data_IF_679151768396
#
_entry.id   IF_679151768396
#
_cell.length_a   1.000
_cell.length_b   1.000
_cell.length_c   1.000
_cell.angle_alpha   90.00
_cell.angle_beta   90.00
_cell.angle_gamma   90.00
#
_symmetry.space_group_name_H-M   'P 1'
#
loop_
_entity.id
_entity.type
_entity.pdbx_description
1 polymer ?
#
# COMPACT_ATOMS: atom_id res chain seq x y z
N UNK A 1 -15.29 2.26 14.45
CA UNK A 1 -14.17 2.96 13.90
C UNK A 1 -14.77 3.26 12.29
N UNK A 2 -15.39 2.86 11.33
CA UNK A 2 -15.53 3.61 9.84
C UNK A 2 -16.66 3.58 9.69
N UNK A 3 -17.98 3.02 10.42
CA UNK A 3 -19.22 3.52 10.82
C UNK A 3 -19.68 5.26 11.68
N UNK A 4 -18.91 5.19 12.51
CA UNK A 4 -18.42 6.30 13.59
C UNK A 4 -18.18 7.95 12.23
N UNK A 5 -17.39 7.72 11.25
CA UNK A 5 -17.23 9.06 10.41
C UNK A 5 -18.06 9.12 8.80
N UNK A 6 -19.41 8.24 9.44
CA UNK A 6 -20.47 8.20 8.20
C UNK A 6 -19.37 8.11 6.45
N UNK A 7 -18.13 7.48 6.44
CA UNK A 7 -17.56 7.15 4.90
C UNK A 7 -18.25 6.29 4.72
N UNK A 8 -18.19 5.90 3.09
CA UNK A 8 -18.67 4.61 3.08
C UNK A 8 -16.76 4.08 2.40
N UNK A 9 -17.35 3.11 2.84
CA UNK A 9 -16.08 1.92 2.90
C UNK A 9 -15.50 2.04 1.32
N UNK A 10 -15.71 2.10 0.17
CA UNK A 10 -15.39 2.50 -0.40
C UNK A 10 -14.90 3.82 -0.71
N UNK A 11 -14.93 5.05 -0.50
CA UNK A 11 -14.25 6.04 -0.84
C UNK A 11 -12.97 6.46 0.36
N UNK A 12 -12.99 5.51 1.53
CA UNK A 12 -11.96 5.50 2.60
C UNK A 12 -11.01 4.66 1.60
N UNK A 13 -11.25 3.67 0.80
CA UNK A 13 -10.48 2.74 -0.19
C UNK A 13 -9.20 3.98 -1.06
N UNK A 14 -10.70 4.73 -1.41
CA UNK A 14 -9.73 5.53 -2.86
C UNK A 14 -9.10 6.21 -2.15
N UNK A 15 -9.76 6.95 -1.11
CA UNK A 15 -9.17 7.91 0.00
C UNK A 15 -7.54 7.94 -0.18
N UNK A 16 -7.32 6.52 0.67
CA UNK A 16 -5.83 5.51 0.96
C UNK A 16 -4.91 5.80 -0.60
N UNK A 17 -5.83 4.91 -1.62
CA UNK A 17 -5.11 4.88 -2.74
C UNK A 17 -4.58 6.35 -3.20
N UNK A 18 -5.49 7.16 -2.74
CA UNK A 18 -4.86 8.61 -4.09
C UNK A 18 -3.97 9.40 -3.62
N UNK A 19 -4.21 9.35 -1.56
CA UNK A 19 -3.20 10.33 -0.77
C UNK A 19 -2.09 9.87 -0.15
N UNK A 20 -1.79 8.45 -0.30
CA UNK A 20 -0.61 7.31 0.48
C UNK A 20 0.71 8.06 -0.62
N UNK A 21 0.59 7.87 -1.79
CA UNK A 21 1.90 8.06 -2.54
C UNK A 21 2.46 9.57 -1.97
N UNK A 22 1.50 10.78 -1.72
CA UNK A 22 2.20 12.26 -1.08
C UNK A 22 2.78 11.67 0.27
N UNK A 23 2.11 10.47 1.15
CA UNK A 23 2.01 10.06 3.08
C UNK A 23 3.66 9.15 2.78
N UNK A 24 4.02 8.67 1.71
CA UNK A 24 5.38 7.63 1.66
C UNK A 24 6.61 7.99 2.92
N UNK A 25 6.52 7.44 3.90
CA UNK A 25 7.48 7.20 4.95
C UNK A 25 8.63 5.88 4.97
N UNK A 26 10.17 6.52 5.16
CA UNK A 26 10.86 5.86 5.02
C UNK A 26 11.00 5.21 6.58
N UNK A 27 10.90 4.03 7.06
CA UNK A 27 11.21 3.61 8.30
C UNK A 27 11.36 1.97 8.00
N UNK A 28 12.09 1.24 9.41
CA UNK A 28 12.55 0.08 9.35
C UNK A 28 11.09 -0.55 9.36
N UNK A 29 11.22 -2.12 8.97
CA UNK A 29 10.06 -2.80 9.30
C UNK A 29 10.36 -3.98 9.79
N UNK A 30 9.60 -4.90 10.73
CA UNK A 30 9.78 -5.76 11.12
C UNK A 30 9.12 -6.95 10.14
N UNK A 31 8.33 -6.40 10.36
CA UNK A 31 6.64 -7.46 9.51
C UNK A 31 6.64 -6.46 8.77
N UNK A 32 6.08 -6.76 7.11
CA UNK A 32 5.55 -6.65 6.00
C UNK A 32 4.57 -6.97 5.51
N UNK A 33 3.48 -6.31 5.18
CA UNK A 33 2.00 -5.95 4.89
C UNK A 33 2.37 -5.64 3.40
N UNK A 34 1.61 -6.89 2.43
CA UNK A 34 1.26 -6.27 0.87
C UNK A 34 -0.20 -6.27 0.80
N UNK A 35 -0.40 -5.56 -0.33
CA UNK A 35 -2.05 -5.55 -0.70
C UNK A 35 -1.79 -4.48 -1.75
N UNK A 36 -2.85 -5.46 -3.18
CA UNK A 36 -3.15 -5.37 -4.32
C UNK A 36 -4.39 -4.44 -4.47
N UNK A 37 -4.22 -3.09 -5.30
CA UNK A 37 -5.70 -2.11 -5.31
C UNK A 37 -5.42 -1.78 -6.88
N UNK A 38 -6.73 -1.43 -7.21
CA UNK A 38 -6.60 -1.21 -9.03
C UNK A 38 -6.60 0.39 -8.61
N UNK A 39 -5.91 0.93 -9.44
CA UNK A 39 -5.74 2.21 -9.48
C UNK A 39 -6.77 3.36 -10.27
N UNK A 40 -7.02 2.56 -11.43
CA UNK A 40 -7.87 3.33 -12.62
C UNK A 40 -8.91 1.95 -13.28
N UNK A 41 -9.94 2.48 -13.47
CA UNK A 41 -11.08 1.63 -14.29
C UNK A 41 -9.98 0.81 -15.38
N UNK A 42 -9.81 -0.02 -15.64
CA UNK A 42 -9.15 -0.87 -17.08
C UNK A 42 -7.86 -1.46 -16.03
N UNK A 43 -7.91 -2.14 -15.35
CA UNK A 43 -6.33 -3.36 -15.08
C UNK A 43 -5.29 -2.40 -14.47
N UNK A 44 -5.50 -1.35 -14.55
CA UNK A 44 -3.98 -0.62 -13.85
C UNK A 44 -4.08 -0.82 -11.92
N UNK A 45 -3.26 -2.15 -11.67
CA UNK A 45 -3.12 -2.10 -10.95
C UNK A 45 -1.29 -1.92 -9.96
N UNK A 46 -1.80 -1.84 -8.93
CA UNK A 46 -0.34 -1.46 -8.15
C UNK A 46 -0.46 -2.24 -6.97
N UNK A 47 0.86 -2.27 -6.21
CA UNK A 47 0.73 -3.22 -5.14
C UNK A 47 1.22 -2.42 -4.09
N UNK A 48 0.84 -1.97 -2.75
CA UNK A 48 1.36 -1.33 -1.37
C UNK A 48 1.88 -2.08 -0.04
N UNK A 49 2.93 -1.88 -0.03
CA UNK A 49 3.64 -2.95 1.02
C UNK A 49 3.75 -1.60 2.44
N UNK A 50 3.00 -2.25 3.30
CA UNK A 50 3.03 -1.34 4.73
C UNK A 50 3.90 -1.82 5.91
N UNK A 51 4.32 -0.96 6.73
CA UNK A 51 5.04 -1.72 7.59
C UNK A 51 3.77 -2.20 8.68
N UNK A 52 3.80 -3.35 9.20
CA UNK A 52 2.51 -4.19 9.40
C UNK A 52 2.19 -3.80 11.09
N UNK A 53 3.05 -2.91 11.72
CA UNK A 53 2.70 -2.75 13.34
C UNK A 53 2.22 -1.33 13.19
N UNK A 54 2.93 -0.29 12.10
CA UNK A 54 2.70 1.08 12.62
C UNK A 54 1.26 1.41 11.52
N UNK A 55 1.13 0.77 10.61
CA UNK A 55 0.22 0.47 9.26
C UNK A 55 0.81 1.67 8.53
N UNK A 56 2.38 2.23 8.54
CA UNK A 56 2.65 3.17 7.21
C UNK A 56 2.95 2.32 5.98
N UNK A 57 2.60 3.02 5.11
CA UNK A 57 2.66 2.80 3.77
C UNK A 57 3.94 3.13 3.21
N UNK A 58 5.41 1.94 3.31
CA UNK A 58 6.45 2.48 2.93
C UNK A 58 7.17 2.46 1.44
N UNK A 59 6.25 1.33 0.24
CA UNK A 59 6.62 1.72 -1.15
C UNK A 59 4.93 1.35 -1.80
N UNK A 60 4.60 1.76 -2.55
CA UNK A 60 3.81 1.62 -3.81
C UNK A 60 4.48 1.24 -5.07
N UNK A 61 4.21 0.22 -5.45
CA UNK A 61 4.94 -0.22 -6.72
C UNK A 61 3.36 -0.47 -7.88
N UNK A 62 3.96 -0.50 -8.78
CA UNK A 62 3.41 -0.40 -10.40
C UNK A 62 3.20 -2.19 -10.37
N UNK A 63 1.84 -2.69 -11.22
CA UNK A 63 1.82 -4.04 -10.99
C UNK A 63 1.83 -4.42 -9.65
N UNK A 64 1.27 -6.49 -10.39
CA UNK A 64 0.66 -7.14 -9.34
C UNK A 64 1.57 -8.20 -9.35
N UNK A 65 2.49 -8.72 -10.21
CA UNK A 65 3.34 -9.82 -10.24
C UNK A 65 4.39 -9.73 -9.39
N UNK A 66 5.31 -11.06 -9.06
CA UNK A 66 6.35 -11.53 -8.73
C UNK A 66 7.48 -10.77 -8.40
N UNK A 67 7.43 -10.17 -9.64
CA UNK A 67 8.66 -9.22 -9.86
C UNK A 67 8.62 -8.28 -9.03
N UNK A 68 7.37 -6.83 -9.25
CA UNK A 68 7.01 -5.69 -8.25
C UNK A 68 6.77 -6.47 -6.67
N UNK A 69 6.72 -7.68 -6.05
CA UNK A 69 6.76 -7.90 -4.88
C UNK A 69 8.02 -8.43 -4.39
N UNK A 70 9.04 -8.92 -5.57
CA UNK A 70 10.27 -9.25 -5.06
C UNK A 70 11.30 -8.03 -5.15
N UNK A 71 10.84 -7.11 -5.57
CA UNK A 71 11.70 -5.87 -5.95
C UNK A 71 11.77 -5.49 -4.52
N UNK A 72 10.15 -5.06 -3.99
CA UNK A 72 9.85 -4.80 -2.61
C UNK A 72 10.69 -5.36 -1.51
N UNK A 73 10.59 -6.70 -1.56
CA UNK A 73 10.75 -7.43 -0.57
C UNK A 73 12.79 -7.41 -0.67
N UNK A 74 12.97 -7.10 -1.90
CA UNK A 74 14.74 -7.16 -1.51
C UNK A 74 15.20 -5.62 -1.41
N UNK A 75 14.46 -5.09 -1.31
CA UNK A 75 14.27 -3.22 -0.60
C UNK A 75 14.50 -3.45 0.88
N UNK A 76 13.52 -3.76 1.22
CA UNK A 76 13.60 -3.88 2.82
C UNK A 76 13.60 -5.46 3.58
N UNK A 77 14.61 -5.95 2.78
CA UNK A 77 15.08 -7.65 3.43
C UNK A 77 16.52 -7.29 3.75
N UNK A 78 16.85 -6.16 2.98
CA UNK A 78 18.29 -6.10 3.27
C UNK A 78 18.80 -5.23 4.89
N UNK A 79 18.05 -5.38 5.83
CA UNK A 79 18.42 -5.39 7.48
C UNK A 79 18.60 -6.29 8.30
#
# INVERSE_FOLDING_TARGET
>A
MLREYGIPYTTLERWFYTYTPEQLMEEDAQHLCGDEFAIRKVHFYATSVLNAETGRVLVIVPHRDQTAIASVLLQYARN
#
